data_IF_851550429530
#
_entry.id   IF_851550429530
#
_cell.length_a   1.000
_cell.length_b   1.000
_cell.length_c   1.000
_cell.angle_alpha   90.00
_cell.angle_beta   90.00
_cell.angle_gamma   90.00
#
_symmetry.space_group_name_H-M   'P 1'
#
loop_
_entity.id
_entity.type
_entity.pdbx_description
1 polymer ?
#
# COMPACT_ATOMS: atom_id res chain seq x y z
N UNK A 1 -9.67 17.46 13.45
CA UNK A 1 -9.70 16.04 12.96
C UNK A 1 -8.78 14.80 14.16
N UNK A 2 -10.20 14.59 14.79
CA UNK A 2 -9.70 13.24 15.62
C UNK A 2 -10.05 11.89 15.07
N UNK A 3 -9.19 11.81 14.19
CA UNK A 3 -9.22 10.06 13.43
C UNK A 3 -8.91 9.55 13.98
N UNK A 4 -7.82 9.18 15.35
CA UNK A 4 -6.93 8.51 15.86
C UNK A 4 -7.17 7.38 16.34
N UNK A 5 -8.78 7.45 17.09
CA UNK A 5 -9.41 6.45 18.26
C UNK A 5 -9.31 4.95 17.16
N UNK A 6 -10.23 4.58 16.32
CA UNK A 6 -10.03 3.53 15.67
C UNK A 6 -8.59 2.75 15.11
N UNK A 7 -8.31 3.54 14.97
CA UNK A 7 -6.04 3.14 14.13
C UNK A 7 -5.64 2.84 15.35
N UNK A 8 -5.57 3.59 16.55
CA UNK A 8 -4.78 2.96 17.94
C UNK A 8 -5.39 1.70 18.73
N UNK A 9 -6.08 1.93 18.53
CA UNK A 9 -7.07 0.28 18.93
C UNK A 9 -6.54 -1.05 18.23
N UNK A 10 -6.09 -0.56 16.77
CA UNK A 10 -5.96 -1.59 16.08
C UNK A 10 -4.47 -2.09 15.66
N UNK A 11 -3.89 -0.82 16.39
CA UNK A 11 -2.15 -0.79 16.89
C UNK A 11 -1.57 -0.60 15.24
N UNK A 12 -2.67 0.10 14.47
CA UNK A 12 -1.87 0.61 12.82
C UNK A 12 -0.47 1.35 13.09
N UNK A 13 0.46 1.29 12.08
CA UNK A 13 1.41 1.46 12.23
C UNK A 13 1.25 3.17 12.11
N UNK A 14 1.52 4.05 13.00
CA UNK A 14 1.77 5.32 12.91
C UNK A 14 2.63 5.88 11.32
N UNK A 15 3.60 5.67 11.17
CA UNK A 15 4.05 5.56 9.98
C UNK A 15 4.36 4.70 8.86
N UNK A 16 4.01 5.24 7.80
CA UNK A 16 3.83 4.25 6.68
C UNK A 16 4.88 4.29 5.38
N UNK A 17 6.44 3.89 5.63
CA UNK A 17 7.66 4.22 4.59
C UNK A 17 6.79 4.40 3.20
N UNK A 18 6.30 3.50 3.08
CA UNK A 18 5.63 4.26 1.31
C UNK A 18 5.58 5.83 0.89
N UNK A 19 4.71 6.35 2.00
CA UNK A 19 4.32 7.79 1.78
C UNK A 19 6.09 8.57 2.20
N UNK A 20 6.19 8.34 2.58
CA UNK A 20 7.81 8.82 2.32
C UNK A 20 8.61 9.41 1.49
N UNK A 21 8.49 8.39 0.35
CA UNK A 21 8.61 7.99 -0.77
C UNK A 21 7.89 8.83 -1.99
N UNK A 22 6.53 8.61 -1.68
CA UNK A 22 5.19 9.45 -2.08
C UNK A 22 5.40 10.95 -2.12
N UNK A 23 5.92 11.53 -1.19
CA UNK A 23 6.23 12.85 -0.86
C UNK A 23 7.79 13.31 -1.51
N UNK A 24 8.90 12.69 -1.55
CA UNK A 24 10.27 12.77 -2.25
C UNK A 24 9.54 12.70 -4.04
N UNK A 25 8.14 11.50 -4.51
CA UNK A 25 8.33 11.45 -5.80
C UNK A 25 7.37 13.48 -6.35
N UNK A 26 6.18 13.14 -5.11
CA UNK A 26 5.67 14.46 -5.81
C UNK A 26 6.23 15.52 -5.40
N UNK A 27 7.02 16.22 -5.03
CA UNK A 27 7.91 17.52 -4.10
C UNK A 27 9.28 17.47 -5.66
N UNK A 28 9.66 16.09 -5.66
CA UNK A 28 10.38 16.46 -6.55
C UNK A 28 10.13 16.14 -8.65
N UNK A 29 8.85 15.68 -8.43
CA UNK A 29 8.88 15.79 -10.09
C UNK A 29 7.58 16.12 -9.89
N UNK A 30 6.41 17.10 -9.96
CA UNK A 30 5.26 17.05 -9.78
C UNK A 30 4.11 17.05 -11.13
N UNK A 31 5.23 17.60 -12.10
CA UNK A 31 4.82 17.57 -13.79
C UNK A 31 4.98 16.14 -14.34
N UNK A 32 5.21 14.67 -13.39
CA UNK A 32 4.98 13.65 -14.00
C UNK A 32 3.45 13.11 -13.70
N UNK A 33 3.00 12.72 -14.63
CA UNK A 33 1.25 11.65 -14.78
C UNK A 33 1.24 10.99 -13.59
N UNK A 34 2.58 10.37 -12.84
CA UNK A 34 2.79 9.51 -11.50
C UNK A 34 2.63 10.51 -10.31
N UNK A 35 2.47 11.81 -10.51
CA UNK A 35 2.43 12.19 -9.37
C UNK A 35 1.24 12.82 -8.92
N UNK A 36 0.67 12.59 -10.16
CA UNK A 36 -1.14 13.62 -10.43
C UNK A 36 -1.85 13.13 -9.47
N UNK A 37 -2.66 13.93 -8.75
CA UNK A 37 -3.18 13.87 -7.84
C UNK A 37 -4.64 11.87 -8.07
N UNK A 38 -4.74 12.15 -9.14
CA UNK A 38 -5.50 11.03 -9.47
C UNK A 38 -4.81 9.98 -9.23
N UNK A 39 -3.53 9.69 -10.20
CA UNK A 39 -2.85 8.76 -9.64
C UNK A 39 -1.95 8.02 -8.27
N UNK A 40 -1.95 9.31 -7.32
CA UNK A 40 -1.93 9.18 -6.20
C UNK A 40 -2.92 8.56 -5.55
N UNK A 41 -4.06 8.92 -4.85
CA UNK A 41 -5.16 8.61 -4.17
C UNK A 41 -5.57 6.83 -5.13
N UNK A 42 -5.88 6.81 -6.48
CA UNK A 42 -6.16 5.55 -6.90
C UNK A 42 -5.33 4.47 -6.68
N UNK A 43 -4.30 4.60 -7.26
CA UNK A 43 -3.05 3.69 -6.95
C UNK A 43 -2.81 3.07 -5.83
N UNK A 44 -2.66 4.25 -4.72
CA UNK A 44 -2.65 3.85 -3.40
C UNK A 44 -3.52 3.37 -2.30
N UNK A 45 -5.08 3.04 -3.18
CA UNK A 45 -6.23 2.61 -3.12
C UNK A 45 -6.63 1.00 -3.57
N UNK A 46 -6.12 1.14 -4.53
CA UNK A 46 -5.79 -0.36 -5.54
C UNK A 46 -5.11 -0.95 -4.89
N UNK A 47 -3.76 -0.49 -4.87
CA UNK A 47 -2.37 -1.54 -4.44
C UNK A 47 -2.15 -2.48 -2.96
N UNK A 48 -3.33 -1.68 -1.95
CA UNK A 48 -3.35 -2.38 -0.77
C UNK A 48 -4.60 -3.78 -1.01
N UNK A 49 -5.51 -3.57 -1.81
CA UNK A 49 -6.74 -4.32 -2.01
C UNK A 49 -6.40 -5.15 -3.00
N UNK A 50 -5.38 -5.31 -4.05
CA UNK A 50 -4.79 -6.35 -4.67
C UNK A 50 -4.09 -7.11 -3.85
N UNK A 51 -3.20 -6.02 -3.17
CA UNK A 51 -1.76 -7.30 -2.23
C UNK A 51 -2.38 -7.86 -1.37
N UNK A 52 -3.58 -7.27 -0.53
CA UNK A 52 -4.29 -8.22 0.38
C UNK A 52 -5.42 -9.12 0.32
N UNK A 53 -5.43 -8.90 -1.23
CA UNK A 53 -6.34 -10.62 -1.99
C UNK A 53 -5.08 -11.41 -1.96
N UNK A 54 -4.01 -11.39 -2.46
CA UNK A 54 -3.63 -11.97 -3.13
C UNK A 54 -2.81 -12.64 -2.13
N UNK A 55 -1.95 -12.18 -0.76
CA UNK A 55 -2.03 -12.68 0.34
C UNK A 55 -2.57 -13.46 1.05
N UNK A 56 -4.06 -13.25 1.03
CA UNK A 56 -5.35 -14.48 1.91
C UNK A 56 -5.52 -15.26 0.67
N UNK A 57 -4.99 -15.09 -0.45
CA UNK A 57 -5.24 -16.52 -1.73
C UNK A 57 -3.98 -17.51 -1.27
N UNK A 58 -2.86 -17.09 -0.63
CA UNK A 58 -1.48 -17.52 -0.75
C UNK A 58 -1.52 -18.00 1.12
N UNK A 59 -2.66 -17.69 1.95
CA UNK A 59 -2.44 -17.70 3.14
C UNK A 59 -3.76 -19.14 3.05
N UNK A 60 -4.73 -19.50 2.09
CA UNK A 60 -5.21 -20.28 1.81
C UNK A 60 -4.51 -21.67 1.42
N UNK A 61 -3.22 -21.43 1.12
CA UNK A 61 -2.63 -22.63 0.79
C UNK A 61 -2.29 -23.05 1.44
N UNK A 62 -2.04 -23.20 3.13
CA UNK A 62 -1.00 -23.00 4.34
C UNK A 62 0.18 -22.78 4.43
N UNK A 63 0.59 -22.89 3.27
CA UNK A 63 2.01 -22.63 3.40
C UNK A 63 2.76 -21.20 3.33
N UNK A 64 1.93 -20.10 3.75
CA UNK A 64 2.63 -18.69 4.02
C UNK A 64 2.80 -18.84 5.45
N UNK A 65 4.19 -18.60 5.68
CA UNK A 65 3.91 -18.71 6.71
C UNK A 65 4.92 -16.91 6.65
N UNK A 66 4.69 -15.84 7.89
CA UNK A 66 5.30 -14.47 8.16
C UNK A 66 6.30 -14.51 9.03
N UNK A 67 6.38 -15.53 10.12
CA UNK A 67 7.16 -15.78 10.97
C UNK A 67 9.03 -16.25 10.88
N UNK A 68 8.78 -16.68 9.33
CA UNK A 68 10.06 -17.21 9.13
C UNK A 68 9.98 -17.37 7.22
N UNK A 69 10.28 -15.67 6.72
CA UNK A 69 10.08 -15.33 5.81
C UNK A 69 10.75 -16.17 4.78
N UNK A 70 11.87 -16.52 4.94
CA UNK A 70 12.55 -17.94 3.92
C UNK A 70 12.48 -19.22 4.32
N UNK A 71 11.58 -19.40 5.31
CA UNK A 71 10.92 -20.66 4.94
C UNK A 71 9.76 -20.87 4.25
N UNK A 72 9.53 -21.04 2.84
CA UNK A 72 8.39 -21.01 2.52
C UNK A 72 8.01 -20.08 1.30
N UNK A 73 6.67 -19.92 0.94
CA UNK A 73 6.38 -19.44 -0.07
C UNK A 73 5.83 -17.40 -0.37
N UNK A 74 6.22 -17.08 1.30
CA UNK A 74 6.52 -14.72 1.58
C UNK A 74 7.01 -14.79 0.56
N UNK A 75 8.12 -15.11 0.17
CA UNK A 75 9.33 -14.25 -0.97
C UNK A 75 8.06 -14.04 -2.51
N UNK A 76 7.29 -15.29 -2.38
CA UNK A 76 7.16 -15.66 -4.04
C UNK A 76 5.21 -14.98 -3.66
N UNK A 77 4.94 -14.63 -2.34
CA UNK A 77 3.58 -14.26 -2.10
C UNK A 77 4.25 -12.48 -2.24
N UNK A 78 5.21 -11.78 -1.92
CA UNK A 78 5.42 -10.40 -1.49
C UNK A 78 5.57 -9.93 -2.93
N UNK A 79 6.20 -10.87 -4.36
CA UNK A 79 7.08 -10.69 -5.37
C UNK A 79 5.63 -10.65 -6.07
N UNK A 80 4.74 -11.50 -6.46
CA UNK A 80 3.33 -11.58 -6.99
C UNK A 80 2.71 -10.64 -6.20
N UNK A 81 2.43 -10.16 -4.95
CA UNK A 81 1.35 -8.89 -4.86
C UNK A 81 1.81 -7.78 -5.57
N UNK A 82 3.18 -7.39 -5.58
CA UNK A 82 3.62 -6.26 -6.08
C UNK A 82 3.60 -6.34 -7.18
N UNK A 83 3.94 -7.22 -8.38
CA UNK A 83 4.12 -6.93 -9.50
C UNK A 83 2.31 -7.64 -10.39
N UNK A 84 1.37 -7.92 -9.36
CA UNK A 84 0.04 -7.49 -10.12
C UNK A 84 -0.46 -6.25 -9.83
N UNK A 85 -0.38 -5.87 -8.60
CA UNK A 85 -0.63 -4.47 -8.11
C UNK A 85 -0.21 -3.62 -9.17
N UNK A 86 1.11 -3.91 -9.86
CA UNK A 86 1.89 -2.43 -10.33
C UNK A 86 1.38 -2.91 -12.04
N UNK A 87 1.20 -4.11 -12.44
CA UNK A 87 0.50 -4.11 -13.52
C UNK A 87 -0.97 -4.17 -13.98
N UNK A 88 -1.24 -3.95 -12.73
CA UNK A 88 -3.04 -3.91 -12.75
C UNK A 88 -2.82 -2.16 -13.12
N UNK A 89 -2.42 -1.40 -12.13
CA UNK A 89 -2.09 0.15 -12.21
C UNK A 89 -1.56 0.83 -13.28
N UNK A 90 -0.62 -0.13 -14.14
CA UNK A 90 -0.05 -0.06 -15.87
C UNK A 90 -0.92 -0.34 -16.54
N UNK A 91 -1.91 -0.97 -16.20
CA UNK A 91 -3.02 -1.75 -17.37
C UNK A 91 -4.17 -0.21 -17.13
N UNK A 92 -4.24 0.53 -16.32
CA UNK A 92 -5.15 1.61 -15.79
C UNK A 92 -4.85 3.07 -16.55
N UNK A 93 -3.62 2.96 -16.59
CA UNK A 93 -2.47 4.57 -16.57
C UNK A 93 -2.87 4.92 -15.62
N UNK A 94 -2.49 4.32 -14.43
CA UNK A 94 -2.53 5.03 -12.53
C UNK A 94 -1.37 4.34 -12.21
N UNK A 95 -0.09 4.27 -12.70
CA UNK A 95 1.15 4.16 -12.48
C UNK A 95 1.49 5.48 -11.26
N UNK A 96 1.60 4.47 -9.93
CA UNK A 96 2.33 5.42 -8.80
C UNK A 96 2.77 4.35 -7.89
N UNK A 97 4.32 4.20 -8.27
CA UNK A 97 5.33 2.96 -7.63
C UNK A 97 5.12 2.99 -6.04
N UNK A 98 4.83 4.39 -5.11
CA UNK A 98 4.66 4.20 -4.02
C UNK A 98 3.21 3.12 -3.61
N UNK A 99 2.24 3.17 -4.24
CA UNK A 99 1.58 2.45 -4.34
C UNK A 99 1.49 1.04 -4.33
N UNK A 100 2.55 0.16 -5.25
CA UNK A 100 3.44 -0.73 -5.24
C UNK A 100 3.96 -1.41 -4.13
N UNK A 101 3.99 -0.43 -3.19
CA UNK A 101 5.10 -0.83 -2.31
C UNK A 101 4.43 -0.52 -0.89
N UNK A 102 2.77 -0.27 -0.91
CA UNK A 102 1.63 -0.60 -0.25
C UNK A 102 0.97 -2.15 -0.26
N UNK A 103 1.30 -2.83 -1.33
CA UNK A 103 0.67 -4.07 -1.78
C UNK A 103 1.74 -4.83 -0.92
N UNK A 104 3.32 -4.42 -1.83
CA UNK A 104 4.21 -5.06 -0.78
C UNK A 104 4.14 -5.08 0.66
N UNK A 105 4.16 -4.23 1.30
CA UNK A 105 4.41 -3.82 2.66
C UNK A 105 3.23 -5.15 3.33
N UNK A 106 2.14 -5.37 3.21
CA UNK A 106 1.01 -6.01 3.43
C UNK A 106 1.73 -7.67 3.27
N UNK A 107 2.35 -7.99 2.75
CA UNK A 107 3.03 -9.31 2.39
C UNK A 107 4.20 -9.59 3.31
N UNK A 108 4.84 -8.26 3.86
CA UNK A 108 6.12 -8.87 4.59
C UNK A 108 5.93 -8.04 5.85
N UNK A 109 5.11 -7.35 5.64
CA UNK A 109 5.02 -6.78 7.53
C UNK A 109 4.24 -7.63 8.38
N UNK A 110 4.25 -7.85 9.73
CA UNK A 110 3.56 -8.87 10.35
C UNK A 110 1.78 -7.78 10.83
N UNK A 111 2.67 -6.50 11.43
CA UNK A 111 1.52 -5.30 12.18
C UNK A 111 0.63 -5.33 10.86
N UNK A 112 0.97 -5.20 9.41
CA UNK A 112 0.17 -4.94 7.99
C UNK A 112 -0.72 -6.05 7.62
N UNK A 113 0.03 -7.18 8.10
CA UNK A 113 -0.86 -8.50 7.61
C UNK A 113 -1.53 -8.89 9.04
N UNK A 114 -1.76 -8.55 9.72
CA UNK A 114 -2.60 -8.13 10.95
C UNK A 114 -3.58 -7.24 10.78
N UNK A 115 -3.56 -6.16 9.98
CA UNK A 115 -4.39 -5.16 10.00
C UNK A 115 -5.50 -5.86 8.93
N UNK A 116 -5.00 -6.91 8.00
CA UNK A 116 -5.74 -7.48 7.15
C UNK A 116 -6.83 -6.63 6.18
N UNK A 117 -7.76 -6.35 5.68
CA UNK A 117 -8.75 -5.22 5.19
C UNK A 117 -8.25 -3.74 5.64
N UNK A 118 -8.85 -3.89 6.96
CA UNK A 118 -8.36 -1.76 7.95
C UNK A 118 -6.95 -1.54 7.42
N UNK A 119 -5.92 -2.59 6.66
CA UNK A 119 -5.13 -1.23 5.75
C UNK A 119 -5.77 -0.85 4.86
N UNK A 120 -6.17 -0.61 3.98
CA UNK A 120 -7.31 -0.27 2.53
C UNK A 120 -7.81 1.25 3.22
N UNK A 121 -8.47 1.31 4.69
CA UNK A 121 -8.85 2.63 4.88
C UNK A 121 -7.91 3.56 5.58
N UNK A 122 -6.91 2.74 6.05
CA UNK A 122 -6.14 3.36 7.04
C UNK A 122 -5.09 4.05 5.43
N UNK A 123 -4.65 3.69 4.80
CA UNK A 123 -3.58 3.98 3.75
C UNK A 123 -4.84 5.23 3.02
N UNK A 124 -6.16 4.99 2.92
CA UNK A 124 -7.00 5.65 1.69
C UNK A 124 -6.73 7.01 2.91
N UNK A 125 -7.13 7.00 4.32
CA UNK A 125 -7.22 8.48 4.66
C UNK A 125 -6.19 9.07 4.71
N UNK A 126 -5.11 8.14 4.97
CA UNK A 126 -3.16 9.05 4.95
C UNK A 126 -3.58 9.85 3.61
N UNK A 127 -4.14 9.19 2.49
CA UNK A 127 -3.80 9.63 0.99
C UNK A 127 -4.68 11.51 1.07
N UNK A 128 -5.93 11.16 1.24
CA UNK A 128 -7.17 12.05 1.98
C UNK A 128 -5.90 13.17 2.70
N UNK A 129 -5.52 13.20 3.74
CA UNK A 129 -5.10 14.15 4.45
C UNK A 129 -4.30 14.83 3.94
N UNK A 130 -3.14 14.14 2.84
CA UNK A 130 -2.58 14.72 2.05
C UNK A 130 -2.75 15.50 0.73
N UNK A 131 -3.63 14.90 -0.18
CA UNK A 131 -4.05 15.83 -0.97
C UNK A 131 -4.60 17.07 -1.23
N UNK A 132 -5.32 17.60 0.05
CA UNK A 132 -5.78 18.95 -0.03
C UNK A 132 -4.17 19.82 -0.58
N UNK A 133 -3.06 19.72 0.61
CA UNK A 133 -1.89 20.66 0.14
C UNK A 133 -1.52 19.95 -0.98
N UNK A 134 -1.56 18.61 -1.74
CA UNK A 134 -0.85 18.55 -3.35
C UNK A 134 -1.82 19.55 -3.98
N UNK A 135 -2.81 20.39 -4.12
CA UNK A 135 -3.79 21.30 -4.85
C UNK A 135 -3.36 22.61 -4.55
N UNK A 136 -2.69 22.83 -3.89
CA UNK A 136 -2.52 24.76 -3.32
C UNK A 136 -0.70 24.76 -3.73
N UNK A 137 -0.09 23.63 -4.41
CA UNK A 137 1.08 23.44 -5.05
C UNK A 137 1.14 23.09 -6.20
#
# INVERSE_FOLDING_TARGET
>A
MSQGAPYKERHVPMIIAAFGAQCGLVVAMYKVPASQPRCVIVCNTLCPILGGGIIKLFALSGRHNLQDPFDGVSWACAATAMSVALGVCQLLDLMHPPGGANALLAATNLEVYALGWWFVPAVLTRCATWCPGILEI
#
